data_IF_327255293628
#
_entry.id   IF_327255293628
#
_cell.length_a   1.000
_cell.length_b   1.000
_cell.length_c   1.000
_cell.angle_alpha   90.00
_cell.angle_beta   90.00
_cell.angle_gamma   90.00
#
_symmetry.space_group_name_H-M   'P 1'
#
loop_
_entity.id
_entity.type
_entity.pdbx_description
1 polymer ?
#
# COMPACT_ATOMS: atom_id res chain seq x y z
N UNK A 1 -27.23 28.17 -27.14
CA UNK A 1 -27.78 27.93 -28.39
C UNK A 1 -28.72 28.94 -29.04
N UNK A 2 -29.75 29.12 -28.22
CA UNK A 2 -31.00 30.04 -28.69
C UNK A 2 -30.36 31.24 -28.82
N UNK A 3 -29.59 31.87 -27.95
CA UNK A 3 -29.26 33.40 -28.26
C UNK A 3 -28.38 33.29 -29.67
N UNK A 4 -27.77 32.60 -29.78
CA UNK A 4 -26.76 32.60 -31.31
C UNK A 4 -27.35 31.78 -32.30
N UNK A 5 -28.33 31.13 -32.09
CA UNK A 5 -28.98 30.92 -33.78
C UNK A 5 -29.61 32.85 -33.96
N UNK A 6 -30.35 33.30 -32.61
CA UNK A 6 -30.96 34.72 -32.84
C UNK A 6 -29.72 35.56 -33.17
N UNK A 7 -28.97 35.86 -32.71
CA UNK A 7 -27.52 36.76 -32.93
C UNK A 7 -27.45 36.81 -34.44
N UNK A 8 -27.70 35.44 -35.49
CA UNK A 8 -26.77 34.96 -36.47
C UNK A 8 -27.74 35.19 -37.48
N UNK A 9 -28.98 35.15 -37.10
CA UNK A 9 -30.21 35.02 -38.11
C UNK A 9 -30.82 36.39 -38.04
N UNK A 10 -30.53 37.44 -36.96
CA UNK A 10 -30.87 39.01 -37.23
C UNK A 10 -29.32 39.40 -37.94
N UNK A 11 -28.06 39.23 -38.02
CA UNK A 11 -27.34 39.89 -38.62
C UNK A 11 -28.06 39.81 -40.17
N UNK A 12 -28.07 38.03 -40.54
CA UNK A 12 -29.06 37.91 -41.77
C UNK A 12 -29.84 38.65 -42.32
N UNK A 13 -31.11 38.95 -41.50
CA UNK A 13 -32.22 39.97 -42.07
C UNK A 13 -31.54 41.19 -42.30
N UNK A 14 -30.75 41.83 -41.22
CA UNK A 14 -30.49 43.01 -41.28
C UNK A 14 -29.53 43.18 -42.74
N UNK A 15 -28.73 42.05 -43.15
CA UNK A 15 -28.39 42.47 -44.08
C UNK A 15 -28.95 42.22 -45.51
N UNK A 16 -29.67 41.30 -45.46
CA UNK A 16 -30.63 41.37 -46.49
C UNK A 16 -31.64 42.70 -46.39
N UNK A 17 -31.83 42.88 -45.36
CA UNK A 17 -33.07 44.28 -45.36
C UNK A 17 -31.74 45.69 -45.91
N UNK A 18 -30.57 45.66 -45.55
CA UNK A 18 -29.92 46.85 -46.17
C UNK A 18 -29.65 46.87 -47.58
N UNK A 19 -29.30 45.59 -47.79
CA UNK A 19 -29.35 45.16 -49.44
C UNK A 19 -30.30 45.49 -50.21
N UNK A 20 -31.57 45.10 -49.79
CA UNK A 20 -32.69 45.39 -50.53
C UNK A 20 -33.37 47.01 -50.43
N UNK A 21 -33.31 47.45 -49.78
CA UNK A 21 -33.50 49.10 -49.49
C UNK A 21 -32.02 50.09 -50.36
N UNK A 22 -31.06 49.32 -50.44
CA UNK A 22 -29.79 49.62 -51.69
C UNK A 22 -30.51 49.72 -53.12
N UNK A 23 -30.92 48.50 -53.36
CA UNK A 23 -31.57 48.20 -54.75
C UNK A 23 -32.51 48.93 -55.06
N UNK A 24 -33.75 49.06 -53.86
CA UNK A 24 -34.73 50.24 -54.16
C UNK A 24 -34.28 51.54 -54.39
N UNK A 25 -33.53 52.44 -53.73
CA UNK A 25 -33.02 53.56 -53.59
C UNK A 25 -32.27 53.75 -55.20
N UNK A 26 -31.06 52.66 -55.57
CA UNK A 26 -30.73 52.81 -56.79
C UNK A 26 -31.72 52.72 -57.61
N UNK A 27 -32.83 51.72 -57.90
CA UNK A 27 -33.49 51.80 -58.93
C UNK A 27 -34.62 52.80 -59.42
N UNK A 28 -35.34 53.05 -57.54
CA UNK A 28 -36.45 54.17 -58.08
C UNK A 28 -36.06 55.98 -57.58
N UNK A 29 -34.52 55.95 -56.87
CA UNK A 29 -34.68 56.40 -56.24
C UNK A 29 -34.15 57.81 -57.18
N UNK A 30 -33.50 57.91 -58.41
CA UNK A 30 -32.76 58.60 -58.98
C UNK A 30 -31.67 59.61 -58.11
N UNK A 31 -31.23 58.96 -57.18
CA UNK A 31 -30.45 59.43 -56.28
C UNK A 31 -28.83 59.60 -56.51
N UNK A 32 -28.44 58.42 -57.69
CA UNK A 32 -27.18 58.42 -58.11
C UNK A 32 -27.37 57.77 -59.55
N UNK A 33 -26.92 58.68 -60.71
CA UNK A 33 -26.92 58.41 -61.63
C UNK A 33 -25.58 57.19 -61.97
N UNK A 34 -26.31 56.04 -61.67
CA UNK A 34 -25.22 55.04 -62.23
C UNK A 34 -24.95 54.63 -63.65
N UNK A 35 -23.70 54.47 -64.12
CA UNK A 35 -23.66 54.13 -65.71
C UNK A 35 -23.15 52.43 -65.45
N UNK A 36 -23.54 52.02 -64.55
CA UNK A 36 -23.38 50.26 -64.10
C UNK A 36 -24.22 49.66 -64.94
N UNK A 37 -23.60 48.64 -65.73
CA UNK A 37 -24.52 47.68 -65.74
C UNK A 37 -24.83 46.32 -65.26
N UNK A 38 -26.66 46.15 -65.20
CA UNK A 38 -26.98 45.19 -64.50
C UNK A 38 -26.56 43.88 -64.55
N UNK A 39 -25.35 43.42 -65.65
CA UNK A 39 -24.56 42.63 -64.71
C UNK A 39 -23.68 42.70 -63.69
N UNK A 40 -22.65 43.65 -64.02
CA UNK A 40 -21.90 44.29 -63.34
C UNK A 40 -22.51 44.18 -62.10
N UNK A 41 -24.01 45.09 -61.68
CA UNK A 41 -24.81 44.85 -60.23
C UNK A 41 -24.71 43.72 -59.91
N UNK A 42 -25.62 42.42 -60.60
CA UNK A 42 -25.54 41.17 -60.21
C UNK A 42 -24.60 40.41 -59.61
N UNK A 43 -23.26 40.89 -60.16
CA UNK A 43 -21.99 40.06 -60.03
C UNK A 43 -21.66 40.32 -58.45
N UNK A 44 -21.47 41.87 -58.78
CA UNK A 44 -21.26 42.39 -57.05
C UNK A 44 -22.10 42.16 -56.14
N UNK A 45 -23.48 42.07 -56.21
CA UNK A 45 -24.35 41.47 -55.13
C UNK A 45 -23.81 39.79 -54.41
N UNK A 46 -24.09 39.38 -56.06
CA UNK A 46 -23.55 37.59 -56.02
C UNK A 46 -22.16 37.19 -55.11
N UNK A 47 -21.30 38.16 -55.49
CA UNK A 47 -19.99 38.54 -54.73
C UNK A 47 -20.11 38.42 -53.06
N UNK A 48 -20.91 39.68 -52.67
CA UNK A 48 -20.95 40.70 -51.27
C UNK A 48 -22.07 39.54 -50.76
N UNK A 49 -23.18 38.83 -50.97
CA UNK A 49 -23.44 37.63 -50.52
C UNK A 49 -23.03 36.50 -50.16
N UNK A 50 -22.63 35.83 -51.29
CA UNK A 50 -21.83 35.14 -51.10
C UNK A 50 -20.52 35.34 -49.55
N UNK A 51 -19.92 36.01 -49.81
CA UNK A 51 -19.02 36.60 -48.68
C UNK A 51 -19.68 36.60 -47.23
N UNK A 52 -20.82 37.05 -47.04
CA UNK A 52 -21.21 37.07 -46.17
C UNK A 52 -21.89 36.02 -45.69
N UNK A 53 -22.46 34.99 -46.52
CA UNK A 53 -22.77 33.34 -46.18
C UNK A 53 -21.20 32.88 -45.84
N UNK A 54 -20.27 33.14 -46.43
CA UNK A 54 -18.84 32.21 -46.15
C UNK A 54 -18.69 33.06 -44.63
N UNK A 55 -18.44 34.01 -44.29
CA UNK A 55 -18.31 34.80 -42.84
C UNK A 55 -19.52 33.98 -41.92
N UNK A 56 -20.86 33.96 -42.06
CA UNK A 56 -21.59 33.37 -40.97
C UNK A 56 -21.52 31.89 -40.88
N UNK A 57 -21.19 30.81 -42.26
CA UNK A 57 -20.57 29.76 -42.06
C UNK A 57 -19.79 29.28 -41.05
N UNK A 58 -18.48 30.46 -41.69
CA UNK A 58 -17.33 30.11 -40.96
C UNK A 58 -17.27 30.19 -38.95
N UNK A 59 -18.16 31.21 -38.92
CA UNK A 59 -18.74 32.08 -37.39
C UNK A 59 -19.23 30.39 -36.88
N UNK A 60 -20.01 30.10 -37.31
CA UNK A 60 -21.19 29.08 -36.96
C UNK A 60 -20.29 27.60 -36.65
N UNK A 61 -19.09 27.92 -37.62
CA UNK A 61 -18.07 26.32 -38.05
C UNK A 61 -17.39 26.15 -36.53
N UNK A 62 -16.79 27.67 -36.05
CA UNK A 62 -16.24 27.89 -34.98
C UNK A 62 -16.42 27.98 -33.88
N UNK A 63 -18.00 28.25 -33.31
CA UNK A 63 -18.69 28.21 -31.97
C UNK A 63 -19.07 26.92 -32.33
N UNK A 64 -19.41 26.00 -32.48
CA UNK A 64 -19.81 24.49 -32.64
C UNK A 64 -18.57 23.80 -32.65
N UNK A 65 -17.08 24.10 -32.82
CA UNK A 65 -15.57 23.32 -32.70
C UNK A 65 -15.83 24.05 -31.53
N UNK A 66 -15.79 24.93 -30.94
CA UNK A 66 -15.57 25.67 -29.57
C UNK A 66 -16.13 25.02 -28.63
N UNK A 67 -17.70 24.50 -28.33
CA UNK A 67 -18.69 23.99 -27.99
C UNK A 67 -18.28 22.04 -27.55
N UNK A 68 -17.95 21.99 -28.75
CA UNK A 68 -17.42 20.16 -29.17
C UNK A 68 -16.22 20.38 -28.20
N UNK A 69 -15.11 21.21 -27.96
CA UNK A 69 -13.30 21.54 -27.53
C UNK A 69 -14.42 21.26 -26.07
N UNK A 70 -14.89 22.01 -25.32
CA UNK A 70 -15.23 22.30 -24.36
C UNK A 70 -15.94 20.77 -23.64
N UNK A 71 -16.84 20.34 -24.44
CA UNK A 71 -17.31 19.06 -23.93
C UNK A 71 -16.16 17.92 -24.12
N UNK A 72 -15.45 17.84 -25.08
CA UNK A 72 -14.17 16.73 -25.08
C UNK A 72 -13.23 16.92 -23.94
N UNK A 73 -12.84 18.22 -23.77
CA UNK A 73 -12.20 18.65 -22.53
C UNK A 73 -12.77 18.20 -21.02
N UNK A 74 -14.28 18.65 -21.00
CA UNK A 74 -14.99 18.14 -19.73
C UNK A 74 -14.85 16.09 -19.78
N UNK A 75 -14.91 15.98 -20.72
CA UNK A 75 -15.31 14.38 -20.88
C UNK A 75 -13.54 13.62 -19.97
N UNK A 76 -12.72 14.06 -20.83
CA UNK A 76 -11.25 13.84 -20.67
C UNK A 76 -10.67 14.31 -18.96
N UNK A 77 -11.45 15.11 -18.62
CA UNK A 77 -11.15 15.75 -17.19
C UNK A 77 -12.05 14.55 -16.29
N UNK A 78 -13.17 14.32 -16.80
CA UNK A 78 -14.00 13.11 -15.95
C UNK A 78 -13.36 12.25 -15.67
N UNK A 79 -13.31 11.51 -16.77
CA UNK A 79 -12.28 10.19 -17.47
C UNK A 79 -10.66 10.12 -16.56
N UNK A 80 -10.37 11.22 -16.38
CA UNK A 80 -9.09 11.15 -15.72
C UNK A 80 -8.98 11.32 -14.33
N UNK A 81 -10.32 11.76 -13.56
CA UNK A 81 -10.83 11.71 -12.25
C UNK A 81 -11.36 10.53 -11.85
N UNK A 82 -11.89 9.76 -12.88
CA UNK A 82 -12.39 8.20 -12.45
C UNK A 82 -11.17 7.63 -12.89
N UNK A 83 -10.05 7.56 -13.51
CA UNK A 83 -8.76 6.76 -13.45
C UNK A 83 -7.86 7.33 -12.01
N UNK A 84 -8.04 8.21 -11.67
CA UNK A 84 -7.09 8.39 -10.53
C UNK A 84 -8.25 7.77 -9.14
N UNK A 85 -9.13 7.83 -9.04
CA UNK A 85 -9.64 6.96 -8.01
C UNK A 85 -9.77 5.32 -8.36
N UNK A 86 -9.76 5.00 -9.39
CA UNK A 86 -9.68 3.86 -9.62
C UNK A 86 -8.05 3.16 -9.02
N UNK A 87 -6.67 4.16 -9.54
CA UNK A 87 -5.77 3.77 -9.23
C UNK A 87 -5.39 3.99 -7.73
N UNK A 88 -6.17 4.65 -6.81
CA UNK A 88 -6.54 5.18 -5.74
C UNK A 88 -6.94 3.90 -4.90
N UNK A 89 -7.63 3.41 -5.58
CA UNK A 89 -8.75 2.17 -4.67
C UNK A 89 -8.16 0.89 -4.73
N UNK A 90 -7.06 0.73 -6.17
CA UNK A 90 -6.53 -0.39 -5.68
C UNK A 90 -4.77 -0.14 -5.08
N UNK A 91 -4.25 0.79 -4.92
CA UNK A 91 -3.42 0.65 -3.44
C UNK A 91 -4.23 0.82 -2.57
N UNK A 92 -5.05 1.55 -1.85
CA UNK A 92 -6.24 0.65 -0.86
C UNK A 92 -5.96 -0.21 -0.93
N UNK A 93 -6.63 -1.54 -1.79
CA UNK A 93 -6.82 -2.63 -1.96
C UNK A 93 -5.57 -3.26 -1.45
N UNK A 94 -4.27 -2.88 -2.19
CA UNK A 94 -3.13 -3.82 -2.14
C UNK A 94 -2.40 -3.60 -0.97
N UNK A 95 -2.75 -2.69 -0.25
CA UNK A 95 -2.36 -1.67 1.24
C UNK A 95 -2.96 -2.84 2.46
N UNK A 96 -4.32 -3.01 2.52
CA UNK A 96 -5.05 -3.38 3.42
C UNK A 96 -5.20 -5.06 2.85
N UNK A 97 -4.99 -5.65 1.72
CA UNK A 97 -4.16 -7.04 1.83
C UNK A 97 -3.30 -7.37 2.20
N UNK A 98 -2.02 -6.61 2.14
CA UNK A 98 -0.70 -6.53 2.29
C UNK A 98 -0.60 -6.69 3.89
N UNK A 99 -1.55 -6.02 4.90
CA UNK A 99 -1.21 -6.09 5.94
C UNK A 99 -2.43 -6.92 6.76
N UNK A 100 -3.50 -7.88 5.93
CA UNK A 100 -4.23 -8.94 6.34
C UNK A 100 -3.19 -10.39 5.78
N UNK A 101 -2.22 -10.09 5.04
CA UNK A 101 -1.33 -11.30 4.76
C UNK A 101 -0.40 -10.96 5.49
N UNK A 102 0.31 -10.38 6.36
CA UNK A 102 0.70 -9.45 7.17
C UNK A 102 0.36 -10.51 8.93
N UNK A 103 -0.32 -10.55 9.21
CA UNK A 103 -0.98 -10.94 10.05
C UNK A 103 -1.48 -12.86 10.57
N UNK A 104 -1.98 -13.20 8.80
CA UNK A 104 -2.01 -14.68 8.79
C UNK A 104 -0.93 -15.18 8.67
N UNK A 105 0.57 -14.49 8.47
CA UNK A 105 1.79 -15.20 7.99
C UNK A 105 2.36 -15.59 9.56
N UNK A 106 1.76 -15.04 10.74
CA UNK A 106 1.88 -15.31 11.77
C UNK A 106 1.83 -16.51 12.02
N UNK A 107 0.28 -17.72 11.37
CA UNK A 107 0.49 -18.65 11.69
C UNK A 107 1.86 -20.22 10.91
N UNK A 108 2.48 -19.57 10.47
CA UNK A 108 3.68 -20.10 9.76
C UNK A 108 4.82 -19.96 10.66
N UNK A 109 5.22 -19.83 11.98
CA UNK A 109 6.03 -19.87 12.83
C UNK A 109 5.28 -20.31 14.21
N UNK A 110 4.89 -21.94 13.60
CA UNK A 110 3.99 -22.68 14.47
C UNK A 110 5.91 -22.83 15.01
N UNK A 111 5.27 -23.05 16.62
CA UNK A 111 6.38 -23.83 17.38
C UNK A 111 6.29 -24.87 17.29
N UNK A 112 6.84 -26.08 16.44
CA UNK A 112 7.52 -26.78 15.81
C UNK A 112 8.73 -26.95 16.90
N UNK A 113 8.93 -26.97 18.15
CA UNK A 113 10.20 -27.07 18.93
C UNK A 113 10.92 -28.24 18.26
N UNK A 114 11.02 -28.54 17.17
CA UNK A 114 11.99 -29.10 16.70
C UNK A 114 13.12 -29.29 16.76
N UNK A 115 14.05 -29.65 18.33
CA UNK A 115 15.13 -29.03 18.27
C UNK A 115 16.66 -29.27 18.02
N UNK A 116 16.17 -29.53 16.62
CA UNK A 116 17.36 -29.78 15.26
C UNK A 116 18.05 -28.43 14.84
N UNK A 117 19.34 -27.99 15.29
CA UNK A 117 19.96 -27.06 14.79
C UNK A 117 19.95 -26.58 13.53
N UNK A 118 19.46 -27.01 12.56
CA UNK A 118 19.26 -26.93 11.10
C UNK A 118 17.64 -26.13 11.08
N UNK A 119 17.40 -26.40 11.68
CA UNK A 119 15.39 -25.75 11.90
C UNK A 119 15.73 -24.20 12.58
N UNK A 120 16.55 -24.48 13.26
CA UNK A 120 16.81 -22.85 14.86
C UNK A 120 17.65 -22.24 13.55
N UNK A 121 18.24 -22.14 13.08
CA UNK A 121 18.66 -21.50 12.08
C UNK A 121 18.06 -20.61 10.90
N UNK A 122 16.76 -21.79 10.14
CA UNK A 122 15.69 -21.41 9.63
C UNK A 122 14.77 -20.28 9.93
N UNK A 123 14.28 -20.80 11.48
CA UNK A 123 13.61 -20.45 11.81
C UNK A 123 13.49 -18.67 12.37
N UNK A 124 15.42 -18.38 12.91
CA UNK A 124 15.94 -17.02 12.70
C UNK A 124 15.68 -16.37 11.68
N UNK A 125 16.40 -17.00 10.47
CA UNK A 125 16.05 -16.53 9.35
C UNK A 125 14.35 -16.01 8.77
N UNK A 126 14.22 -16.92 9.29
CA UNK A 126 12.53 -16.25 8.45
C UNK A 126 11.56 -15.40 9.40
N UNK A 127 11.85 -15.29 10.88
CA UNK A 127 11.76 -14.24 11.60
C UNK A 127 12.46 -12.91 10.99
N UNK A 128 13.62 -12.70 10.98
CA UNK A 128 14.26 -11.47 10.17
C UNK A 128 13.51 -11.22 9.37
N UNK A 129 13.26 -12.27 8.49
CA UNK A 129 12.68 -11.83 7.08
C UNK A 129 10.97 -10.89 7.26
N UNK A 130 10.59 -11.44 8.14
CA UNK A 130 8.93 -11.16 8.58
C UNK A 130 9.41 -9.73 9.39
N UNK A 131 10.42 -9.47 9.90
CA UNK A 131 10.41 -8.11 10.40
C UNK A 131 10.83 -7.28 9.70
N UNK A 132 11.16 -7.73 8.19
CA UNK A 132 11.68 -6.73 7.32
C UNK A 132 10.19 -6.20 6.42
N UNK A 133 9.65 -6.99 6.65
CA UNK A 133 8.41 -6.90 5.81
C UNK A 133 7.19 -5.83 6.78
N UNK A 134 7.35 -6.48 7.70
CA UNK A 134 6.54 -5.60 9.12
C UNK A 134 7.03 -3.82 8.22
N UNK A 135 8.18 -3.99 8.49
CA UNK A 135 8.67 -2.25 7.93
C UNK A 135 8.58 -2.08 6.97
N UNK A 136 8.63 -3.06 6.05
CA UNK A 136 7.78 -2.31 4.22
C UNK A 136 6.44 -2.00 4.26
N UNK A 137 6.02 -2.78 5.05
CA UNK A 137 4.34 -2.45 4.97
C UNK A 137 3.65 -1.65 6.08
N UNK A 138 4.60 -0.84 6.71
CA UNK A 138 4.35 0.30 7.56
C UNK A 138 4.58 1.33 6.69
N UNK A 139 5.84 1.41 6.05
CA UNK A 139 6.20 2.50 5.17
C UNK A 139 4.73 2.83 4.10
N UNK A 140 4.64 1.42 3.75
CA UNK A 140 3.46 1.30 2.72
C UNK A 140 1.94 2.07 2.77
N UNK A 141 1.82 1.46 4.39
CA UNK A 141 0.50 1.83 4.71
C UNK A 141 0.71 3.23 5.16
N UNK A 142 1.80 4.10 5.54
CA UNK A 142 1.68 5.25 5.92
C UNK A 142 1.90 6.54 4.61
N UNK A 143 2.27 5.94 3.92
CA UNK A 143 2.17 6.23 2.65
C UNK A 143 1.10 6.68 1.85
N UNK A 144 0.06 5.48 1.71
CA UNK A 144 -1.59 5.46 1.46
C UNK A 144 -2.10 6.42 2.43
N UNK A 145 -2.17 6.08 3.61
CA UNK A 145 -2.96 6.63 4.80
C UNK A 145 -2.74 7.80 5.08
N UNK A 146 -1.45 8.31 5.15
CA UNK A 146 -1.05 9.83 5.69
C UNK A 146 -1.10 11.01 4.93
N UNK A 147 -0.90 10.41 3.28
CA UNK A 147 -0.25 11.77 2.11
C UNK A 147 -1.65 12.01 2.01
N UNK A 148 -2.96 11.28 2.04
CA UNK A 148 -4.44 11.61 1.76
C UNK A 148 -5.19 12.09 3.23
N UNK A 149 -4.47 12.44 4.39
CA UNK A 149 -4.73 12.92 5.24
C UNK A 149 -4.92 14.06 5.65
N UNK A 150 -4.45 15.10 4.46
CA UNK A 150 -4.24 16.35 4.93
C UNK A 150 -5.84 17.25 5.24
N UNK A 151 -7.07 17.02 5.60
CA UNK A 151 -7.83 17.31 6.29
C UNK A 151 -9.38 16.80 6.22
N UNK A 152 -9.44 15.33 6.19
CA UNK A 152 -10.69 14.84 6.83
C UNK A 152 -10.56 13.35 6.86
N UNK A 153 -9.82 12.78 8.06
CA UNK A 153 -9.85 11.66 8.32
C UNK A 153 -11.79 10.81 8.60
N UNK A 154 -11.82 9.71 7.92
CA UNK A 154 -13.30 8.98 8.25
C UNK A 154 -13.13 8.93 9.88
N UNK A 155 -14.42 8.41 10.52
CA UNK A 155 -14.39 7.61 11.74
C UNK A 155 -13.57 6.22 11.58
N UNK A 156 -14.22 5.53 10.43
CA UNK A 156 -13.41 3.97 9.98
C UNK A 156 -12.32 4.13 9.61
N UNK A 157 -11.80 5.16 9.10
CA UNK A 157 -10.46 5.25 9.04
C UNK A 157 -9.36 5.27 10.22
N UNK A 158 -9.80 6.19 10.96
CA UNK A 158 -9.16 6.44 12.58
C UNK A 158 -9.26 4.91 13.45
N UNK A 159 -10.47 4.28 13.15
CA UNK A 159 -10.44 2.88 13.71
C UNK A 159 -9.62 2.24 13.09
N UNK A 160 -9.12 1.62 11.63
CA UNK A 160 -8.47 0.80 11.05
C UNK A 160 -7.26 1.63 11.47
N UNK A 161 -6.90 2.70 11.33
CA UNK A 161 -5.27 3.41 11.97
C UNK A 161 -5.31 2.83 13.43
N UNK A 162 -6.40 3.26 14.15
CA UNK A 162 -5.85 2.47 15.54
C UNK A 162 -5.71 0.86 15.64
N UNK A 163 -5.91 -0.01 15.00
CA UNK A 163 -6.24 -1.20 15.41
C UNK A 163 -5.30 -1.82 14.65
N UNK A 164 -4.76 -1.16 13.52
CA UNK A 164 -3.26 -1.29 12.38
C UNK A 164 -2.16 -1.06 13.64
N UNK A 165 -1.76 -0.01 14.61
CA UNK A 165 -0.92 0.34 15.22
C UNK A 165 -0.85 -0.29 16.35
N UNK A 166 -1.80 -0.54 16.80
CA UNK A 166 -2.41 -1.72 18.09
C UNK A 166 -2.38 -3.40 17.38
N UNK A 167 -2.09 -3.71 16.60
CA UNK A 167 -2.00 -5.22 15.48
C UNK A 167 -0.63 -5.16 15.27
N UNK A 168 0.10 -4.14 14.82
CA UNK A 168 1.53 -4.09 14.23
C UNK A 168 2.59 -3.70 15.78
N UNK A 169 2.03 -3.35 16.63
CA UNK A 169 2.97 -3.78 17.85
C UNK A 169 2.84 -4.49 18.85
N UNK A 170 1.37 -5.67 18.44
CA UNK A 170 1.58 -6.76 19.12
C UNK A 170 2.42 -8.07 18.73
N UNK A 171 2.55 -7.89 17.05
CA UNK A 171 2.97 -8.39 15.69
C UNK A 171 4.65 -8.48 16.33
N UNK A 172 5.30 -7.00 15.80
CA UNK A 172 6.47 -6.55 16.42
C UNK A 172 7.17 -7.51 17.73
N UNK A 173 6.20 -6.97 18.90
CA UNK A 173 6.39 -7.79 20.25
C UNK A 173 6.70 -9.30 20.06
N UNK A 174 5.47 -10.25 19.31
CA UNK A 174 5.37 -11.51 19.11
C UNK A 174 6.62 -11.91 18.61
N UNK A 175 6.82 -11.44 17.31
CA UNK A 175 8.63 -11.75 16.64
C UNK A 175 9.73 -11.56 17.51
N UNK A 176 9.70 -10.53 18.51
CA UNK A 176 11.12 -10.36 19.20
C UNK A 176 11.11 -11.18 20.45
N UNK A 177 9.82 -11.31 20.88
CA UNK A 177 9.94 -12.84 21.92
C UNK A 177 10.24 -13.94 21.01
N UNK A 178 9.98 -14.41 19.80
CA UNK A 178 10.21 -15.79 19.37
C UNK A 178 11.52 -15.63 19.02
N UNK A 179 12.20 -14.76 18.70
CA UNK A 179 13.47 -14.72 18.24
C UNK A 179 14.45 -14.98 19.41
N UNK A 180 14.16 -14.18 20.79
CA UNK A 180 14.45 -14.65 22.15
C UNK A 180 14.69 -15.74 22.44
N UNK A 181 13.12 -16.55 21.73
CA UNK A 181 13.43 -17.96 22.55
C UNK A 181 14.34 -18.93 22.09
N UNK A 182 14.37 -18.56 20.21
CA UNK A 182 15.11 -19.43 19.35
C UNK A 182 16.38 -19.44 20.17
N UNK A 183 17.26 -17.95 20.98
CA UNK A 183 18.28 -17.83 21.44
C UNK A 183 18.48 -18.63 22.44
N UNK A 184 17.54 -19.00 23.60
CA UNK A 184 17.42 -19.33 24.47
C UNK A 184 17.42 -21.40 24.37
N UNK A 185 16.30 -21.52 23.65
CA UNK A 185 16.64 -23.13 22.87
C UNK A 185 18.29 -23.42 22.18
N UNK A 186 18.73 -22.36 21.79
CA UNK A 186 20.16 -22.71 21.84
C UNK A 186 21.07 -22.82 21.92
N UNK A 187 20.94 -22.05 23.19
CA UNK A 187 21.99 -21.69 24.43
C UNK A 187 21.28 -23.00 25.43
N UNK A 188 20.44 -23.68 25.78
CA UNK A 188 20.26 -24.72 26.37
C UNK A 188 20.80 -26.03 25.46
N UNK A 189 20.85 -26.11 24.44
CA UNK A 189 21.35 -27.37 23.47
C UNK A 189 22.33 -27.57 23.87
N UNK A 190 23.27 -26.04 23.19
CA UNK A 190 24.46 -25.81 23.54
C UNK A 190 25.16 -26.56 25.04
N UNK A 191 24.13 -26.26 25.90
CA UNK A 191 24.64 -26.37 27.45
C UNK A 191 24.40 -28.08 27.09
N UNK A 192 23.49 -28.60 27.45
CA UNK A 192 22.69 -30.71 27.09
C UNK A 192 24.52 -31.26 26.55
N UNK A 193 24.53 -30.27 25.47
CA UNK A 193 26.05 -31.05 24.39
C UNK A 193 27.24 -30.62 25.44
N UNK A 194 27.60 -29.87 26.38
CA UNK A 194 28.61 -29.58 27.07
C UNK A 194 28.40 -30.66 28.14
N UNK A 195 26.97 -30.96 28.75
CA UNK A 195 26.79 -31.40 29.79
C UNK A 195 26.99 -32.87 29.45
N UNK A 196 26.57 -33.81 28.27
CA UNK A 196 26.77 -35.02 27.55
C UNK A 196 28.64 -35.51 27.40
N UNK A 197 29.21 -34.81 27.45
CA UNK A 197 30.83 -34.61 27.13
C UNK A 197 31.38 -34.76 28.38
N UNK A 198 31.32 -33.96 29.08
CA UNK A 198 31.48 -33.81 30.48
C UNK A 198 31.36 -35.18 31.01
N UNK A 199 29.86 -35.57 31.39
CA UNK A 199 29.72 -36.83 31.52
C UNK A 199 30.31 -37.83 31.30
N UNK A 200 30.65 -38.04 29.67
CA UNK A 200 31.65 -39.13 28.84
C UNK A 200 33.23 -38.91 28.94
N UNK A 201 33.59 -37.98 30.09
CA UNK A 201 35.03 -37.35 30.37
C UNK A 201 34.95 -38.07 31.59
N UNK A 202 34.23 -37.83 32.77
CA UNK A 202 34.35 -38.63 33.93
C UNK A 202 33.94 -40.46 34.20
N UNK A 203 33.20 -40.53 33.00
CA UNK A 203 33.34 -42.00 32.51
C UNK A 203 34.76 -42.64 32.09
N UNK A 204 35.43 -41.89 31.04
CA UNK A 204 36.57 -42.11 30.73
C UNK A 204 37.46 -42.32 32.06
N UNK A 205 37.69 -41.04 32.68
CA UNK A 205 38.74 -40.98 33.88
C UNK A 205 38.85 -41.91 34.95
N UNK A 206 37.23 -42.35 35.22
CA UNK A 206 37.31 -43.63 36.01
C UNK A 206 37.39 -45.04 35.79
N UNK A 207 37.55 -45.20 34.49
CA UNK A 207 38.03 -45.92 34.29
C UNK A 207 39.41 -46.64 34.18
N UNK A 208 40.13 -44.79 33.71
CA UNK A 208 41.96 -44.88 33.89
C UNK A 208 41.99 -45.11 35.04
N UNK A 209 41.32 -44.58 36.35
CA UNK A 209 41.69 -44.98 37.85
C UNK A 209 41.09 -46.40 38.10
N UNK A 210 40.43 -46.55 37.60
CA UNK A 210 40.39 -48.64 37.75
C UNK A 210 41.59 -49.35 37.26
N UNK A 211 41.78 -48.89 36.03
CA UNK A 211 43.08 -49.34 35.19
C UNK A 211 44.69 -49.02 35.46
N UNK A 212 44.59 -48.18 36.46
CA UNK A 212 46.11 -47.49 36.61
C UNK A 212 46.31 -48.15 38.01
N UNK A 213 47.58 -48.43 37.89
CA UNK A 213 48.47 -49.02 39.03
C UNK A 213 49.63 -47.88 39.55
N UNK A 214 49.62 -46.70 39.15
CA UNK A 214 50.33 -45.73 39.52
C UNK A 214 49.62 -44.52 40.76
N UNK A 215 49.92 -44.49 42.03
CA UNK A 215 49.00 -43.90 42.92
C UNK A 215 48.88 -42.37 42.20
N UNK A 216 50.13 -42.31 41.93
CA UNK A 216 50.47 -40.60 41.41
C UNK A 216 49.37 -40.37 40.26
N UNK A 217 48.96 -41.10 38.71
CA UNK A 217 47.96 -40.76 38.10
C UNK A 217 46.43 -40.80 38.91
N UNK A 218 46.30 -41.74 39.66
CA UNK A 218 44.91 -42.19 40.32
C UNK A 218 45.19 -40.80 40.50
N UNK A 219 45.31 -39.83 41.35
CA UNK A 219 45.14 -38.78 42.43
C UNK A 219 45.04 -37.56 41.49
N UNK A 220 45.55 -37.84 40.53
CA UNK A 220 45.40 -36.71 38.70
C UNK A 220 44.15 -36.96 38.28
N UNK A 221 43.81 -38.17 37.80
CA UNK A 221 42.62 -38.17 37.69
C UNK A 221 41.44 -38.02 38.06
N UNK A 222 41.72 -38.42 40.08
CA UNK A 222 40.71 -38.04 40.52
C UNK A 222 40.07 -36.72 41.20
N UNK A 223 41.59 -35.63 40.86
CA UNK A 223 41.65 -34.06 40.96
C UNK A 223 40.58 -33.67 39.98
N UNK A 224 40.95 -34.89 38.37
CA UNK A 224 40.51 -33.71 37.16
C UNK A 224 38.90 -34.59 37.10
N UNK A 225 38.24 -35.54 37.73
CA UNK A 225 36.71 -35.91 38.09
C UNK A 225 36.28 -35.09 38.59
N UNK A 226 36.78 -34.52 39.83
CA UNK A 226 36.28 -33.27 40.84
C UNK A 226 35.97 -32.00 40.19
N UNK A 227 37.18 -31.74 39.39
CA UNK A 227 36.75 -30.88 38.53
C UNK A 227 35.53 -30.49 37.90
N UNK A 228 35.77 -31.51 37.01
CA UNK A 228 34.63 -31.90 35.83
C UNK A 228 33.25 -31.67 36.43
N UNK A 229 33.10 -32.70 37.73
CA UNK A 229 31.75 -32.47 38.29
C UNK A 229 31.47 -31.28 38.63
N UNK A 230 32.45 -30.10 39.20
CA UNK A 230 32.26 -28.96 39.56
C UNK A 230 31.33 -28.15 38.46
N UNK A 231 32.38 -28.36 37.24
CA UNK A 231 31.69 -27.83 35.98
C UNK A 231 29.99 -28.00 35.58
N UNK A 232 29.88 -29.64 35.97
CA UNK A 232 28.63 -29.70 35.69
C UNK A 232 27.40 -29.27 36.43
N UNK A 233 27.35 -29.02 37.38
CA UNK A 233 27.01 -28.31 38.31
C UNK A 233 26.53 -27.15 37.57
N UNK A 234 27.29 -26.16 37.41
CA UNK A 234 27.43 -25.09 37.07
C UNK A 234 26.91 -25.43 35.26
N UNK A 235 26.77 -26.15 34.89
CA UNK A 235 26.04 -26.37 33.56
C UNK A 235 24.30 -26.74 33.93
N UNK A 236 24.50 -27.49 34.81
CA UNK A 236 22.95 -28.29 34.99
C UNK A 236 21.87 -26.63 35.63
N UNK A 237 23.04 -26.02 36.42
CA UNK A 237 22.13 -24.82 37.29
C UNK A 237 21.86 -23.73 35.81
N UNK A 238 22.68 -23.64 35.06
CA UNK A 238 22.36 -22.92 33.44
C UNK A 238 21.37 -23.74 32.80
N UNK A 239 21.30 -24.90 32.79
CA UNK A 239 20.07 -25.66 31.84
C UNK A 239 18.97 -25.46 32.55
N UNK A 240 18.56 -25.57 33.74
CA UNK A 240 17.20 -24.86 34.71
C UNK A 240 16.82 -23.66 34.42
N UNK A 241 17.81 -22.61 34.36
CA UNK A 241 17.25 -21.34 34.36
C UNK A 241 16.69 -20.97 32.49
N UNK A 242 17.70 -21.82 31.42
CA UNK A 242 17.35 -21.63 30.00
C UNK A 242 15.77 -22.26 30.07
N UNK A 243 15.77 -23.59 30.45
CA UNK A 243 13.98 -23.96 30.69
C UNK A 243 13.28 -23.21 30.72
N UNK A 244 13.61 -22.89 32.01
CA UNK A 244 12.35 -22.05 33.10
C UNK A 244 11.61 -20.27 32.04
N UNK A 245 12.81 -20.08 31.04
CA UNK A 245 12.78 -18.99 30.34
C UNK A 245 12.20 -19.65 29.25
N UNK A 246 12.15 -20.14 28.79
CA UNK A 246 11.61 -21.16 27.28
C UNK A 246 10.21 -21.21 27.81
N UNK A 247 9.94 -22.15 28.95
CA UNK A 247 9.01 -22.71 29.19
C UNK A 247 8.16 -20.96 29.34
N UNK A 248 8.37 -19.55 30.25
CA UNK A 248 7.83 -18.76 30.05
C UNK A 248 7.56 -18.33 28.97
N UNK A 249 8.56 -18.21 27.89
CA UNK A 249 8.68 -17.15 26.82
C UNK A 249 7.02 -18.17 25.93
N UNK A 250 7.04 -19.49 25.96
CA UNK A 250 6.45 -20.33 25.60
C UNK A 250 4.91 -19.73 25.61
N UNK A 251 4.31 -19.27 26.95
CA UNK A 251 3.15 -18.65 27.65
C UNK A 251 2.79 -17.52 26.99
N UNK A 252 3.83 -16.91 26.75
CA UNK A 252 3.80 -15.49 26.22
C UNK A 252 3.37 -15.69 24.77
N UNK A 253 4.68 -16.07 23.65
CA UNK A 253 4.03 -16.20 22.75
C UNK A 253 2.19 -16.49 22.47
N UNK A 254 1.88 -17.69 23.15
CA UNK A 254 0.90 -17.97 22.97
C UNK A 254 -0.10 -16.73 23.52
N UNK A 255 0.01 -16.34 24.48
CA UNK A 255 -0.68 -15.12 24.71
C UNK A 255 -1.04 -14.05 23.60
N UNK A 256 0.28 -13.43 23.25
CA UNK A 256 0.57 -12.74 22.50
C UNK A 256 0.14 -13.13 20.31
N UNK A 257 -0.10 -14.39 20.57
CA UNK A 257 -0.77 -14.86 19.19
C UNK A 257 -2.54 -15.14 19.54
N UNK A 258 -2.83 -15.14 20.63
CA UNK A 258 -4.38 -14.71 20.84
C UNK A 258 -4.53 -13.55 20.36
N UNK A 259 -4.02 -12.78 21.01
CA UNK A 259 -4.28 -11.68 20.84
C UNK A 259 -4.38 -10.94 19.55
N UNK A 260 -3.12 -11.33 18.97
CA UNK A 260 -3.13 -10.99 17.53
C UNK A 260 -4.30 -11.43 17.08
N UNK A 261 -4.88 -12.69 17.46
CA UNK A 261 -5.51 -13.45 15.79
C UNK A 261 -7.00 -12.20 15.87
N UNK A 262 -7.60 -12.01 17.46
CA UNK A 262 -8.33 -10.86 17.32
C UNK A 262 -8.11 -9.64 16.38
N UNK A 263 -7.02 -9.17 16.73
CA UNK A 263 -6.80 -8.32 16.13
C UNK A 263 -6.80 -8.17 14.40
N UNK A 264 -6.28 -9.06 14.12
CA UNK A 264 -6.30 -9.72 12.92
C UNK A 264 -7.92 -9.69 12.25
N UNK A 265 -8.64 -10.40 13.19
CA UNK A 265 -10.03 -9.72 12.96
C UNK A 265 -11.13 -8.78 12.72
N UNK A 266 -10.44 -7.68 13.64
CA UNK A 266 -10.99 -6.58 13.57
C UNK A 266 -10.57 -5.67 12.24
N UNK A 267 -9.35 -6.08 12.26
CA UNK A 267 -8.65 -5.32 10.84
C UNK A 267 -9.62 -5.83 9.45
N UNK A 268 -9.56 -7.24 9.58
CA UNK A 268 -10.82 -7.36 8.35
C UNK A 268 -11.91 -7.16 8.41
N UNK A 269 -12.42 -7.08 9.41
CA UNK A 269 -14.01 -6.50 9.51
C UNK A 269 -13.65 -4.86 9.26
N UNK A 270 -12.76 -4.17 9.61
CA UNK A 270 -12.81 -2.78 9.58
C UNK A 270 -12.44 -2.37 7.94
N UNK A 271 -11.25 -3.80 7.30
CA UNK A 271 -10.98 -3.28 6.26
C UNK A 271 -12.12 -3.31 4.84
N UNK A 272 -13.29 -4.19 4.94
CA UNK A 272 -14.08 -4.11 4.08
C UNK A 272 -15.17 -3.10 3.99
N UNK A 273 -15.40 -2.08 5.73
CA UNK A 273 -16.45 -1.52 5.97
C UNK A 273 -15.63 0.04 4.92
N UNK A 274 -14.34 -0.09 5.10
CA UNK A 274 -13.32 1.10 5.07
C UNK A 274 -13.10 1.33 3.37
N UNK A 275 -13.54 -0.36 2.13
CA UNK A 275 -12.89 -0.23 1.41
C UNK A 275 -14.65 0.23 0.75
N UNK A 276 -15.67 -0.24 1.25
CA UNK A 276 -17.39 0.27 1.04
C UNK A 276 -17.51 1.42 0.82
N UNK A 277 -16.85 2.38 2.23
CA UNK A 277 -16.54 3.57 1.76
C UNK A 277 -15.99 4.12 1.01
N UNK A 278 -14.93 3.82 0.54
CA UNK A 278 -13.82 4.57 -0.46
C UNK A 278 -14.49 4.60 -2.02
N UNK A 279 -15.29 3.33 -2.01
CA UNK A 279 -15.92 2.87 -2.98
C UNK A 279 -16.71 3.53 -3.49
N UNK A 280 -17.59 4.39 -2.72
CA UNK A 280 -18.59 5.06 -2.47
C UNK A 280 -18.47 6.34 -2.39
N UNK A 281 -17.19 7.21 -2.63
CA UNK A 281 -16.58 8.27 -2.31
C UNK A 281 -16.59 9.15 -4.03
N UNK A 282 -17.24 10.34 -4.23
CA UNK A 282 -17.02 10.58 -5.19
C UNK A 282 -15.64 10.71 -6.21
N UNK A 283 -15.33 11.02 -7.21
CA UNK A 283 -14.14 10.75 -7.52
C UNK A 283 -13.18 12.30 -7.66
N UNK A 284 -13.55 13.39 -7.06
CA UNK A 284 -13.43 14.64 -6.61
C UNK A 284 -12.64 14.19 -5.66
N UNK A 285 -13.03 13.96 -4.15
CA UNK A 285 -12.47 13.52 -3.54
C UNK A 285 -10.62 12.81 -3.28
N UNK A 286 -9.99 12.41 -4.54
CA UNK A 286 -9.12 11.52 -5.02
C UNK A 286 -8.40 12.27 -5.38
N UNK A 287 -8.61 13.78 -5.88
CA UNK A 287 -7.54 14.64 -6.14
C UNK A 287 -7.10 15.28 -5.27
#
# INVERSE_FOLDING_TARGET
MKKDIIIVTTIFVVGILIAYGLNIALTYGNLIETSISKETWLNFWGSYCGGLFAIIIGFLAIVHSNRNSEKAINQQYMLLQQQHKEKRLDEYNKCLRNNLELMNAVDVVGITVSIDHDHLSTSKAEIVKKKSLIFSYDLQYRYVFEVDSNNNKTEIEEKYNNCWIEAHSLLSNLLDVQLNFIVRISQNNAETHIKLNNQGIISALQRLIELSNNKNDIAKYQEKVAETHKELELIEASIRIYKNDVDAMTIEIKHLMDMLLVKAKELFDLSILLMKEKENMPAEKFL
#
